data_IF_605240609516
#
_entry.id   IF_605240609516
#
_cell.length_a   1.000
_cell.length_b   1.000
_cell.length_c   1.000
_cell.angle_alpha   90.00
_cell.angle_beta   90.00
_cell.angle_gamma   90.00
#
_symmetry.space_group_name_H-M   'P 1'
#
loop_
_entity.id
_entity.type
_entity.pdbx_description
1 polymer ?
#
# COMPACT_ATOMS: atom_id res chain seq x y z
N UNK A 1 42.34 -34.88 38.74
CA UNK A 1 41.46 -34.59 39.17
C UNK A 1 40.84 -33.71 37.86
N UNK A 2 40.50 -34.16 36.94
CA UNK A 2 40.25 -33.58 35.42
C UNK A 2 39.29 -32.94 35.64
N UNK A 3 38.54 -31.42 35.33
CA UNK A 3 37.53 -30.70 35.25
C UNK A 3 37.45 -31.02 34.41
N UNK A 4 35.55 -31.51 33.70
CA UNK A 4 34.84 -31.66 33.22
C UNK A 4 34.39 -30.60 32.60
N UNK A 5 34.42 -29.25 31.49
CA UNK A 5 34.12 -27.96 31.07
C UNK A 5 33.10 -28.67 30.28
N UNK A 6 32.03 -29.01 30.36
CA UNK A 6 30.88 -29.57 29.13
C UNK A 6 29.82 -28.84 30.07
N UNK A 7 29.46 -27.61 29.14
CA UNK A 7 28.66 -27.20 29.69
C UNK A 7 27.67 -25.96 29.62
N UNK A 8 28.55 -24.67 29.47
CA UNK A 8 28.26 -23.51 28.77
C UNK A 8 27.70 -22.88 27.20
N UNK A 9 28.85 -23.44 26.10
CA UNK A 9 28.71 -23.07 24.88
C UNK A 9 27.34 -23.49 24.20
N UNK A 10 26.42 -24.34 24.48
CA UNK A 10 25.08 -24.46 24.17
C UNK A 10 24.16 -23.51 24.21
N UNK A 11 24.05 -23.16 25.78
CA UNK A 11 23.38 -21.70 26.06
C UNK A 11 23.64 -20.57 25.36
N UNK A 12 24.95 -20.23 25.47
CA UNK A 12 25.46 -19.09 24.73
C UNK A 12 25.23 -19.04 23.20
N UNK A 13 25.61 -20.32 22.56
CA UNK A 13 24.96 -20.39 21.13
C UNK A 13 23.16 -19.79 21.57
N UNK A 14 22.65 -21.05 21.95
CA UNK A 14 21.04 -20.55 21.68
C UNK A 14 20.55 -19.69 22.20
N UNK A 15 21.02 -18.71 23.31
CA UNK A 15 20.98 -17.35 23.28
C UNK A 15 21.26 -16.39 22.33
N UNK A 16 22.54 -16.78 21.60
CA UNK A 16 22.29 -15.52 20.67
C UNK A 16 22.11 -15.84 18.99
N UNK A 17 21.12 -17.12 19.48
CA UNK A 17 20.42 -17.83 17.71
C UNK A 17 19.20 -16.94 18.01
N UNK A 18 18.45 -16.81 19.37
CA UNK A 18 17.18 -16.02 20.01
C UNK A 18 17.36 -14.62 19.82
N UNK A 19 18.38 -13.78 19.85
CA UNK A 19 18.72 -12.41 20.16
C UNK A 19 18.88 -11.75 18.59
N UNK A 20 19.13 -12.82 17.37
CA UNK A 20 19.53 -12.23 15.66
C UNK A 20 18.04 -12.60 15.51
N UNK A 21 17.21 -13.64 15.59
CA UNK A 21 16.16 -13.70 15.41
C UNK A 21 14.78 -13.09 15.79
N UNK A 22 15.23 -12.54 17.03
CA UNK A 22 14.18 -11.20 17.11
C UNK A 22 15.01 -9.39 16.72
N UNK A 23 15.83 -9.84 16.39
CA UNK A 23 16.15 -8.60 15.68
C UNK A 23 16.12 -8.69 14.31
N UNK A 24 16.08 -10.04 13.57
CA UNK A 24 15.99 -10.31 12.42
C UNK A 24 14.00 -9.79 12.02
N UNK A 25 13.56 -10.31 12.70
CA UNK A 25 11.43 -10.42 13.11
C UNK A 25 11.46 -8.41 13.13
N UNK A 26 12.33 -7.61 14.36
CA UNK A 26 11.76 -6.25 14.43
C UNK A 26 12.29 -5.78 13.06
N UNK A 27 13.09 -5.81 12.45
CA UNK A 27 13.49 -5.28 11.07
C UNK A 27 12.96 -5.77 9.78
N UNK A 28 12.18 -6.96 9.38
CA UNK A 28 11.41 -7.26 9.03
C UNK A 28 10.15 -6.71 9.23
N UNK A 29 9.38 -6.64 10.27
CA UNK A 29 8.52 -5.50 10.40
C UNK A 29 8.59 -4.25 10.10
N UNK A 30 9.64 -3.60 10.76
CA UNK A 30 9.91 -2.23 10.45
C UNK A 30 10.01 -2.15 8.87
N UNK A 31 10.39 -2.93 8.35
CA UNK A 31 10.15 -2.77 6.76
C UNK A 31 9.03 -2.54 6.18
N UNK A 32 7.73 -3.72 6.77
CA UNK A 32 6.78 -3.39 6.53
C UNK A 32 5.76 -2.55 6.69
N UNK A 33 6.25 -2.02 7.57
CA UNK A 33 5.20 -0.89 8.38
C UNK A 33 5.66 0.06 7.37
N UNK A 34 6.99 0.44 7.35
CA UNK A 34 7.36 1.56 6.75
C UNK A 34 6.76 1.54 5.01
N UNK A 35 6.95 0.21 4.60
CA UNK A 35 6.20 -0.01 2.90
C UNK A 35 4.66 0.31 3.19
N UNK A 36 4.28 -0.02 3.81
CA UNK A 36 2.57 0.16 4.24
C UNK A 36 2.11 1.96 4.38
N UNK A 37 2.80 2.75 5.20
CA UNK A 37 2.47 3.98 5.30
C UNK A 37 3.22 4.46 4.21
N UNK A 38 4.37 4.28 3.36
CA UNK A 38 4.74 4.57 2.07
C UNK A 38 3.68 4.82 1.21
N UNK A 39 2.82 3.91 0.91
CA UNK A 39 1.67 3.21 -0.06
C UNK A 39 0.51 4.07 0.63
N UNK A 40 0.28 3.89 1.94
CA UNK A 40 -0.87 4.95 2.26
C UNK A 40 -0.71 6.24 1.70
N UNK A 41 0.11 6.88 2.24
CA UNK A 41 0.98 8.55 1.69
C UNK A 41 0.55 8.73 0.24
N UNK A 42 0.98 7.79 -0.59
CA UNK A 42 0.53 8.41 -1.89
C UNK A 42 -0.49 7.86 -2.22
N UNK A 43 -1.49 7.34 -2.03
CA UNK A 43 -2.93 6.84 -1.77
C UNK A 43 -3.95 7.98 -1.27
N UNK A 44 -3.66 8.73 -0.40
CA UNK A 44 -4.04 9.91 0.27
C UNK A 44 -4.13 10.90 -0.08
N UNK A 45 -2.59 11.34 -1.09
CA UNK A 45 -2.00 12.24 -1.52
C UNK A 45 -3.10 12.37 -3.11
N UNK A 46 -2.84 10.88 -3.78
CA UNK A 46 -3.81 11.21 -4.99
C UNK A 46 -5.44 11.55 -4.72
N UNK A 47 -5.85 10.74 -3.68
CA UNK A 47 -7.36 10.96 -2.94
C UNK A 47 -7.57 12.81 -2.70
N UNK A 48 -6.61 13.27 -2.32
CA UNK A 48 -6.53 14.93 -1.68
C UNK A 48 -6.49 15.68 -3.44
N UNK A 49 -5.53 15.14 -4.14
CA UNK A 49 -5.77 15.93 -5.56
C UNK A 49 -7.39 15.43 -6.42
N UNK A 50 -7.75 14.16 -6.50
CA UNK A 50 -9.16 14.13 -6.87
C UNK A 50 -10.06 14.91 -6.09
N UNK A 51 -10.13 15.00 -4.81
CA UNK A 51 -10.89 15.47 -4.31
C UNK A 51 -11.08 17.38 -4.35
N UNK A 52 -9.42 18.24 -4.40
CA UNK A 52 -9.69 19.30 -4.80
C UNK A 52 -9.31 19.73 -5.67
N UNK A 53 -9.69 18.62 -7.25
CA UNK A 53 -9.48 19.21 -8.32
C UNK A 53 -8.32 19.93 -9.13
N UNK A 54 -7.36 18.93 -8.16
CA UNK A 54 -5.84 19.37 -8.42
C UNK A 54 -5.51 18.71 -9.98
N UNK A 55 -4.26 18.97 -10.71
CA UNK A 55 -3.76 18.38 -11.76
C UNK A 55 -2.57 18.11 -11.20
N UNK A 56 -2.45 16.59 -10.72
CA UNK A 56 -1.70 15.73 -10.56
C UNK A 56 -0.49 14.78 -11.53
N UNK A 57 0.83 14.61 -10.94
CA UNK A 57 1.78 13.94 -12.11
C UNK A 57 0.53 12.56 -11.76
N UNK A 58 0.25 12.22 -12.77
CA UNK A 58 -0.18 10.96 -12.33
C UNK A 58 0.80 9.47 -12.65
N UNK A 59 1.76 9.73 -13.49
CA UNK A 59 2.94 8.92 -14.18
C UNK A 59 3.41 8.70 -12.86
N UNK A 60 3.89 9.69 -12.39
CA UNK A 60 4.56 9.63 -11.12
C UNK A 60 4.06 9.14 -9.58
N UNK A 61 2.54 9.31 -9.81
CA UNK A 61 2.20 8.61 -9.04
C UNK A 61 2.04 7.48 -8.41
N UNK A 62 1.42 6.63 -10.29
CA UNK A 62 1.51 4.95 -10.44
C UNK A 62 2.42 4.62 -10.49
N UNK A 63 3.93 5.15 -10.61
CA UNK A 63 5.10 4.65 -10.53
C UNK A 63 5.69 4.37 -8.93
N UNK A 64 5.21 5.35 -8.12
CA UNK A 64 5.03 5.47 -6.95
C UNK A 64 4.60 3.99 -6.23
N UNK A 65 3.07 3.93 -6.91
CA UNK A 65 1.96 3.01 -6.31
C UNK A 65 2.86 1.39 -6.95
N UNK A 66 2.79 1.75 -7.81
CA UNK A 66 3.53 0.35 -8.48
C UNK A 66 4.90 0.11 -7.30
N UNK A 67 5.45 0.93 -7.24
CA UNK A 67 6.93 0.64 -6.36
C UNK A 67 6.34 0.09 -4.88
N UNK A 68 5.77 0.91 -4.27
CA UNK A 68 5.41 0.67 -2.96
C UNK A 68 4.55 -0.91 -2.53
N UNK A 69 3.69 -1.20 -3.71
CA UNK A 69 2.98 -2.45 -3.90
C UNK A 69 4.18 -3.41 -3.83
N UNK A 70 5.11 -3.28 -4.46
CA UNK A 70 6.24 -4.47 -4.59
C UNK A 70 7.25 -4.53 -3.34
N UNK A 71 7.64 -3.59 -2.82
CA UNK A 71 7.89 -3.36 -1.46
C UNK A 71 7.53 -4.19 -0.35
N UNK A 72 5.56 -3.72 -0.40
CA UNK A 72 4.91 -4.17 0.74
C UNK A 72 4.85 -5.88 0.44
N UNK A 73 4.88 -6.16 -0.96
CA UNK A 73 4.59 -7.72 -1.27
C UNK A 73 6.25 -8.59 -0.94
N UNK A 74 6.94 -7.80 -1.06
CA UNK A 74 8.43 -8.51 -0.55
C UNK A 74 8.76 -8.25 0.86
N UNK A 75 7.88 -7.48 1.81
CA UNK A 75 8.73 -7.31 2.99
C UNK A 75 7.00 -8.21 3.60
N UNK A 76 6.26 -8.39 3.52
CA UNK A 76 5.39 -9.34 3.77
C UNK A 76 5.86 -10.84 3.23
N UNK A 77 6.65 -11.09 2.47
CA UNK A 77 7.44 -12.64 2.33
C UNK A 77 8.62 -12.66 3.41
N UNK A 78 8.76 -11.55 3.95
CA UNK A 78 9.94 -11.27 4.77
C UNK A 78 9.56 -11.94 6.68
N UNK A 79 8.37 -11.39 6.68
CA UNK A 79 7.45 -11.39 7.97
C UNK A 79 7.05 -12.76 8.14
N UNK A 80 6.44 -13.18 6.80
CA UNK A 80 6.02 -14.77 6.98
C UNK A 80 6.62 -15.41 7.87
N UNK A 81 7.98 -15.78 8.26
CA UNK A 81 8.99 -16.21 8.75
C UNK A 81 8.72 -16.45 10.27
N UNK A 82 8.31 -15.07 10.66
CA UNK A 82 8.29 -14.66 12.10
C UNK A 82 6.75 -14.56 12.62
N UNK A 83 5.76 -15.08 11.83
CA UNK A 83 4.13 -15.26 12.06
C UNK A 83 3.82 -15.58 13.14
N UNK A 84 3.24 -14.92 14.19
CA UNK A 84 2.50 -15.14 15.12
C UNK A 84 0.99 -13.88 15.26
N UNK A 85 0.35 -14.60 16.30
CA UNK A 85 -1.08 -13.92 16.47
C UNK A 85 -1.20 -12.53 16.80
N UNK A 86 0.17 -11.70 17.88
CA UNK A 86 -0.12 -10.84 17.93
C UNK A 86 0.81 -9.73 16.87
N UNK A 87 1.49 -10.33 15.91
CA UNK A 87 2.65 -9.97 14.54
C UNK A 87 1.11 -9.58 13.48
N UNK A 88 -0.34 -11.03 13.49
CA UNK A 88 -0.87 -11.56 12.21
C UNK A 88 -1.75 -10.23 11.98
N UNK A 89 -2.40 -10.04 13.93
CA UNK A 89 -3.36 -8.87 14.01
C UNK A 89 -2.58 -7.22 14.37
N UNK A 90 -1.44 -6.96 14.06
CA UNK A 90 -0.98 -5.93 13.54
C UNK A 90 -0.92 -5.76 12.18
N UNK A 91 -0.62 -6.36 11.36
CA UNK A 91 -0.52 -7.12 10.24
C UNK A 91 -1.52 -6.46 9.02
N UNK A 92 -2.70 -7.27 10.13
CA UNK A 92 -3.91 -7.51 9.35
C UNK A 92 -4.86 -5.79 9.72
N UNK A 93 -4.76 -4.96 10.89
CA UNK A 93 -4.77 -3.81 11.64
C UNK A 93 -4.14 -2.80 10.10
N UNK A 94 -2.48 -2.68 9.76
CA UNK A 94 -1.99 -1.95 8.90
C UNK A 94 -2.80 -2.28 7.54
N UNK A 95 -3.00 -3.49 7.04
CA UNK A 95 -3.87 -3.75 5.89
C UNK A 95 -5.40 -3.38 5.71
N UNK A 96 -5.67 -3.52 6.38
CA UNK A 96 -7.36 -2.57 6.48
C UNK A 96 -7.74 -1.26 6.26
N UNK A 97 -6.69 -0.60 7.51
CA UNK A 97 -6.21 1.02 6.93
C UNK A 97 -5.91 1.15 5.80
N UNK A 98 -5.06 0.45 5.04
CA UNK A 98 -4.77 0.84 3.05
C UNK A 98 -5.90 -0.02 2.42
N UNK A 99 -6.54 -0.70 2.78
CA UNK A 99 -7.63 -1.30 1.81
C UNK A 99 -8.93 -0.14 2.20
N UNK A 100 -8.95 0.30 3.08
CA UNK A 100 -9.94 1.47 3.12
C UNK A 100 -9.69 2.84 2.29
N UNK A 101 -8.77 3.06 2.22
CA UNK A 101 -8.03 4.07 1.85
C UNK A 101 -7.87 3.67 0.38
N UNK A 102 -7.64 2.90 -0.33
CA UNK A 102 -7.98 2.63 -1.78
C UNK A 102 -9.13 2.58 -2.16
N UNK A 103 -10.09 1.99 -1.42
CA UNK A 103 -11.48 1.60 -1.88
C UNK A 103 -12.21 3.19 -1.79
N UNK A 104 -11.82 4.15 -0.64
CA UNK A 104 -12.21 5.51 -0.74
C UNK A 104 -11.14 6.37 -2.54
N UNK A 105 -10.57 6.10 -2.80
CA UNK A 105 -9.65 6.35 -3.76
C UNK A 105 -10.01 5.80 -4.98
N UNK A 106 -10.54 4.63 -5.29
CA UNK A 106 -11.52 3.82 -6.26
C UNK A 106 -12.77 4.37 -6.61
N UNK A 107 -13.55 5.40 -5.60
CA UNK A 107 -14.59 5.98 -5.61
C UNK A 107 -14.74 6.96 -6.04
N UNK A 108 -13.73 7.78 -5.89
CA UNK A 108 -13.19 9.16 -6.42
C UNK A 108 -12.92 9.24 -8.00
N UNK A 109 -12.42 8.01 -8.06
CA UNK A 109 -12.03 7.95 -9.66
C UNK A 109 -13.59 7.83 -10.62
N UNK A 110 -14.39 6.62 -9.73
CA UNK A 110 -15.48 6.31 -10.63
C UNK A 110 -16.52 7.52 -10.79
N UNK A 111 -16.84 8.59 -9.52
CA UNK A 111 -17.44 9.69 -9.79
C UNK A 111 -16.94 10.38 -10.86
N UNK A 112 -15.62 10.68 -10.90
CA UNK A 112 -15.03 11.56 -12.51
C UNK A 112 -15.22 11.04 -13.27
N UNK A 113 -14.78 9.68 -13.62
CA UNK A 113 -15.27 8.83 -15.17
C UNK A 113 -16.74 9.26 -15.09
N UNK A 114 -17.85 8.84 -14.39
CA UNK A 114 -19.29 8.97 -14.04
C UNK A 114 -19.05 10.31 -15.28
N UNK A 115 -18.83 11.57 -14.38
CA UNK A 115 -18.64 12.63 -14.61
C UNK A 115 -18.67 13.16 -16.06
N UNK A 116 -17.17 12.83 -16.76
CA UNK A 116 -17.04 13.06 -17.68
C UNK A 116 -17.53 12.36 -18.69
N UNK A 117 -18.16 10.82 -18.30
CA UNK A 117 -19.42 10.59 -19.71
C UNK A 117 -20.48 11.05 -19.56
N UNK A 118 -20.75 11.55 -19.00
CA UNK A 118 -21.74 12.81 -18.62
C UNK A 118 -22.16 13.89 -19.81
N UNK A 119 -20.89 14.56 -19.46
CA UNK A 119 -20.16 16.06 -20.18
C UNK A 119 -20.02 15.33 -21.39
N UNK A 120 -19.78 13.99 -21.87
CA UNK A 120 -19.67 14.04 -23.57
C UNK A 120 -20.75 13.37 -23.99
N UNK A 121 -21.93 12.92 -22.98
CA UNK A 121 -23.40 12.98 -23.76
C UNK A 121 -23.93 14.27 -24.05
N UNK A 122 -23.76 14.70 -23.22
CA UNK A 122 -24.42 16.08 -23.42
C UNK A 122 -23.81 17.21 -24.30
N UNK A 123 -22.47 17.07 -25.14
CA UNK A 123 -21.82 17.70 -26.01
C UNK A 123 -21.90 16.93 -26.62
N UNK A 124 -22.20 15.39 -27.06
CA UNK A 124 -22.69 15.05 -28.42
C UNK A 124 -24.35 15.14 -28.58
N UNK A 125 -25.04 15.45 -27.55
CA UNK A 125 -26.49 16.17 -27.80
C UNK A 125 -26.34 17.35 -28.99
N UNK A 126 -25.62 18.22 -28.17
CA UNK A 126 -25.90 19.63 -28.13
C UNK A 126 -24.91 20.23 -29.93
N UNK A 127 -24.00 18.79 -29.98
CA UNK A 127 -23.34 18.79 -31.51
C UNK A 127 -24.54 18.26 -32.69
N UNK A 128 -25.66 17.29 -32.36
CA UNK A 128 -26.42 17.21 -32.95
C UNK A 128 -27.66 18.09 -33.28
N UNK A 129 -28.03 18.77 -31.93
CA UNK A 129 -28.99 19.72 -32.08
C UNK A 129 -28.12 20.95 -33.07
N UNK A 130 -27.06 21.34 -33.19
CA UNK A 130 -25.88 22.13 -34.34
C UNK A 130 -25.99 22.00 -35.58
N UNK A 131 -26.30 20.58 -36.08
CA UNK A 131 -26.35 20.05 -37.14
C UNK A 131 -27.27 20.16 -37.58
N UNK A 132 -28.98 19.94 -36.93
CA UNK A 132 -29.92 19.97 -37.54
C UNK A 132 -30.36 22.00 -37.44
N UNK A 133 -29.98 22.62 -36.63
CA UNK A 133 -29.99 23.47 -36.85
C UNK A 133 -29.60 24.33 -38.65
N UNK A 134 -28.29 23.92 -38.76
CA UNK A 134 -28.00 24.45 -39.97
C UNK A 134 -28.12 24.02 -41.54
N UNK A 135 -29.24 22.69 -41.22
CA UNK A 135 -29.88 22.27 -42.14
C UNK A 135 -31.24 22.82 -42.75
N UNK A 136 -31.57 23.33 -41.36
CA UNK A 136 -33.61 24.24 -42.35
C UNK A 136 -32.59 25.58 -43.17
#
# INVERSE_FOLDING_TARGET
MSVLQYGDDSFASKAKVLDNNLIDRDWAMTKFVAAVKGLVQVIDYESNMLESNGVPDYEEINSCKTRGLRDLNKSMSDIKRYMNEDIENEIESLLSDLQEKLHRNSELLQIHLGAVNDLSQAMQIAACTKETDLNL
#
